data_IF_671870721478
#
_entry.id   IF_671870721478
#
_cell.length_a   1.000
_cell.length_b   1.000
_cell.length_c   1.000
_cell.angle_alpha   90.00
_cell.angle_beta   90.00
_cell.angle_gamma   90.00
#
_symmetry.space_group_name_H-M   'P 1'
#
loop_
_entity.id
_entity.type
_entity.pdbx_description
1 polymer ?
#
# COMPACT_ATOMS: atom_id res chain seq x y z
N UNK A 1 -12.21 12.37 -7.19
CA UNK A 1 -10.96 11.43 -6.13
C UNK A 1 -10.95 10.38 -6.19
N UNK A 2 -10.67 8.83 -6.36
CA UNK A 2 -11.24 7.66 -5.92
C UNK A 2 -10.55 7.33 -4.42
N UNK A 3 -11.09 6.51 -3.64
CA UNK A 3 -10.96 5.76 -2.57
C UNK A 3 -10.47 4.45 -3.33
N UNK A 4 -9.27 4.47 -3.20
CA UNK A 4 -8.43 2.75 -2.80
C UNK A 4 -7.85 2.56 -1.63
N UNK A 5 -8.13 1.07 -1.84
CA UNK A 5 -7.68 -0.21 -0.37
C UNK A 5 -6.67 -0.86 -0.65
N UNK A 6 -5.50 -0.39 0.13
CA UNK A 6 -4.46 -1.24 -0.53
C UNK A 6 -3.97 -2.78 0.69
N UNK A 7 -3.74 -3.90 -0.03
CA UNK A 7 -3.21 -4.47 0.82
C UNK A 7 -1.75 -4.76 0.47
N UNK A 8 -0.87 -4.37 1.39
CA UNK A 8 0.97 -4.81 1.08
C UNK A 8 1.56 -6.00 1.86
N UNK A 9 2.18 -6.88 1.26
CA UNK A 9 3.07 -7.77 2.31
C UNK A 9 4.22 -6.90 2.17
N UNK A 10 4.85 -6.98 3.90
CA UNK A 10 6.25 -6.84 3.54
C UNK A 10 6.91 -7.88 3.62
N UNK A 11 8.07 -7.58 3.57
CA UNK A 11 9.31 -9.17 3.41
C UNK A 11 10.69 -8.79 4.22
N UNK A 12 10.53 -8.96 5.78
CA UNK A 12 11.95 -8.86 6.53
C UNK A 12 13.07 -9.40 5.85
N UNK A 13 14.26 -8.69 6.15
CA UNK A 13 15.73 -9.45 5.81
C UNK A 13 15.62 -11.18 5.73
N UNK A 14 15.18 -11.43 6.96
CA UNK A 14 15.14 -12.74 7.35
C UNK A 14 14.14 -13.73 6.55
N UNK A 15 13.22 -13.38 5.54
CA UNK A 15 12.37 -13.71 4.26
C UNK A 15 10.73 -13.58 5.78
N UNK A 16 10.62 -13.30 6.57
CA UNK A 16 9.66 -13.55 7.06
C UNK A 16 8.46 -12.33 6.35
N UNK A 17 7.44 -12.84 6.48
CA UNK A 17 6.32 -12.26 6.02
C UNK A 17 5.22 -11.67 6.18
N UNK A 18 4.71 -10.40 6.63
CA UNK A 18 3.81 -9.60 7.53
C UNK A 18 2.93 -8.79 6.23
N UNK A 19 1.19 -9.07 6.57
CA UNK A 19 0.50 -8.47 5.76
C UNK A 19 0.34 -6.92 6.46
N UNK A 20 0.23 -5.81 5.87
CA UNK A 20 0.44 -4.48 6.18
C UNK A 20 -0.80 -3.91 5.37
N UNK A 21 -2.48 -3.68 5.72
CA UNK A 21 -3.53 -3.22 5.36
C UNK A 21 -4.68 -3.77 6.05
N UNK A 22 -5.68 -2.75 5.83
CA UNK A 22 -6.02 -2.35 4.55
C UNK A 22 -5.92 -0.48 4.48
N UNK A 23 -4.69 -0.11 4.08
CA UNK A 23 -4.31 1.06 3.98
C UNK A 23 -5.48 1.50 3.13
N UNK A 24 -6.11 3.38 3.41
CA UNK A 24 -6.54 3.64 2.82
C UNK A 24 -5.54 4.89 1.86
N UNK A 25 -5.93 5.14 0.61
CA UNK A 25 -5.64 6.46 0.10
C UNK A 25 -6.59 6.74 -0.72
N UNK A 26 -6.46 7.94 -1.04
CA UNK A 26 -7.20 8.82 -2.36
C UNK A 26 -6.36 9.36 -3.13
N UNK A 27 -6.60 8.86 -4.44
CA UNK A 27 -5.79 9.04 -5.68
C UNK A 27 -6.85 9.26 -6.81
N UNK A 28 -6.31 9.73 -7.64
CA UNK A 28 -7.26 9.84 -9.42
C UNK A 28 -7.20 8.33 -10.25
N UNK A 29 -6.05 8.03 -9.90
CA UNK A 29 -5.33 6.98 -10.88
C UNK A 29 -4.24 6.34 -9.73
N UNK A 30 -4.70 4.66 -9.85
CA UNK A 30 -3.54 3.76 -9.25
C UNK A 30 -1.98 4.39 -9.48
N UNK A 31 -1.65 4.70 -10.45
CA UNK A 31 -0.18 5.36 -10.49
C UNK A 31 -0.04 6.01 -9.54
N UNK A 32 -1.19 7.10 -8.95
CA UNK A 32 -0.42 8.20 -7.79
C UNK A 32 -0.31 7.04 -6.90
N UNK A 33 -1.61 5.90 -6.48
CA UNK A 33 -1.28 5.44 -5.03
C UNK A 33 -0.20 4.96 -5.33
N UNK A 34 0.39 4.14 -6.05
CA UNK A 34 1.84 3.48 -6.31
C UNK A 34 3.06 4.26 -5.71
N UNK A 35 2.95 5.58 -6.21
CA UNK A 35 4.21 6.13 -5.87
C UNK A 35 3.93 7.19 -4.84
N UNK A 36 3.06 7.30 -4.36
CA UNK A 36 2.95 7.90 -2.50
C UNK A 36 2.73 6.42 -1.81
N UNK A 37 2.44 5.53 -1.78
CA UNK A 37 2.40 4.47 -1.12
C UNK A 37 3.56 3.90 -0.74
N UNK A 38 4.58 4.09 -1.21
CA UNK A 38 6.28 3.22 -1.14
C UNK A 38 6.26 4.85 -0.37
N UNK A 39 6.23 6.34 -0.21
CA UNK A 39 6.51 7.10 0.61
C UNK A 39 6.09 6.93 1.94
N UNK A 40 4.33 6.63 1.75
CA UNK A 40 4.15 6.27 3.16
C UNK A 40 4.63 5.01 3.67
N UNK A 41 4.65 4.14 3.51
CA UNK A 41 5.23 2.87 3.64
C UNK A 41 6.70 3.25 4.44
N UNK A 42 7.56 3.85 3.89
CA UNK A 42 8.70 4.24 4.42
C UNK A 42 8.25 5.49 5.67
N UNK A 43 7.38 6.12 5.69
CA UNK A 43 6.93 7.24 6.74
C UNK A 43 6.67 6.26 7.76
N UNK A 44 6.12 5.16 7.57
CA UNK A 44 5.24 4.37 8.72
C UNK A 44 6.28 3.19 9.09
N UNK A 45 7.32 2.78 8.61
CA UNK A 45 8.10 2.15 9.12
C UNK A 45 9.63 2.26 9.50
N UNK A 46 9.73 3.67 9.11
CA UNK A 46 10.86 4.56 9.30
C UNK A 46 12.09 3.72 8.67
N UNK A 47 13.53 3.45 9.52
CA UNK A 47 14.65 3.12 8.90
C UNK A 47 14.47 1.81 8.71
N UNK A 48 13.41 0.86 8.06
CA UNK A 48 13.31 -0.67 8.56
C UNK A 48 14.38 -0.15 6.42
N UNK A 49 14.49 -0.16 6.46
CA UNK A 49 15.47 0.16 4.86
C UNK A 49 16.30 -1.02 3.99
N UNK A 50 15.42 -2.36 5.00
CA UNK A 50 15.98 -3.84 4.52
C UNK A 50 15.15 -4.53 4.28
N UNK A 51 13.78 -3.72 4.57
CA UNK A 51 12.43 -4.84 4.24
C UNK A 51 11.98 -4.65 2.44
N UNK A 52 11.55 -5.57 1.77
CA UNK A 52 11.04 -5.88 0.89
C UNK A 52 9.51 -5.11 0.57
N UNK A 53 8.93 -4.44 0.05
CA UNK A 53 7.61 -4.58 -0.07
C UNK A 53 7.13 -4.46 -1.77
N UNK A 54 5.98 -6.04 -1.37
CA UNK A 54 5.51 -6.69 -2.18
C UNK A 54 3.65 -5.96 -2.02
N UNK A 55 3.47 -5.21 -3.29
CA UNK A 55 1.73 -4.60 -3.23
C UNK A 55 0.94 -5.43 -4.25
N UNK A 56 0.73 -6.07 -3.04
CA UNK A 56 -0.68 -7.14 -3.91
C UNK A 56 -1.52 -6.78 -4.40
N UNK A 57 -2.48 -5.55 -3.61
CA UNK A 57 -3.80 -5.34 -3.93
C UNK A 57 -3.86 -4.03 -3.77
N UNK A 58 -4.57 -3.08 -5.12
CA UNK A 58 -4.95 -2.10 -4.93
C UNK A 58 -6.41 -1.81 -5.52
N UNK A 59 -7.52 -2.04 -4.42
CA UNK A 59 -8.93 -2.17 -4.77
C UNK A 59 -9.17 -1.22 -4.75
N UNK A 60 -10.22 -0.93 -5.73
CA UNK A 60 -10.97 0.94 -6.61
C UNK A 60 -12.12 0.31 -5.48
N UNK A 61 -12.86 0.92 -4.61
CA UNK A 61 -13.93 1.07 -4.09
C UNK A 61 -14.59 2.52 -5.40
N UNK A 62 -15.07 1.50 -6.22
CA UNK A 62 -15.80 2.30 -7.03
C UNK A 62 -17.41 2.40 -5.90
N UNK A 63 -17.68 3.91 -5.71
CA UNK A 63 -19.11 4.12 -5.41
C UNK A 63 -19.79 3.25 -6.60
N UNK A 64 -20.67 2.29 -6.42
CA UNK A 64 -21.79 1.85 -6.90
C UNK A 64 -23.34 2.32 -5.82
N UNK A 65 -23.14 3.39 -6.91
CA UNK A 65 -24.03 4.38 -6.59
C UNK A 65 -25.34 3.79 -7.00
N UNK A 66 -26.04 2.43 -5.96
CA UNK A 66 -26.87 1.71 -6.35
C UNK A 66 -28.80 3.17 -6.32
#
# INVERSE_FOLDING_TARGET
MKKHQIICTIISPDGNRDAIGPLVMYATTENIIKQRLDKELHRRMGDLYQWEIDVQQIENEQLILF
#
